data_IF_103634346005
#
_entry.id   IF_103634346005
#
_cell.length_a   1.000
_cell.length_b   1.000
_cell.length_c   1.000
_cell.angle_alpha   90.00
_cell.angle_beta   90.00
_cell.angle_gamma   90.00
#
_symmetry.space_group_name_H-M   'P 1'
#
loop_
_entity.id
_entity.type
_entity.pdbx_description
1 polymer ?
#
# COMPACT_ATOMS: atom_id res chain seq x y z
N UNK A 1 -36.43 43.49 -2.41
CA UNK A 1 -34.63 43.40 -3.01
C UNK A 1 -34.60 42.89 -1.54
N UNK A 2 -35.37 43.07 -0.51
CA UNK A 2 -34.38 41.95 1.06
C UNK A 2 -34.51 41.02 1.30
N UNK A 3 -35.62 40.12 0.37
CA UNK A 3 -35.99 39.18 0.71
C UNK A 3 -35.69 37.99 -0.18
N UNK A 4 -34.75 38.64 -1.53
CA UNK A 4 -34.52 37.42 -2.30
C UNK A 4 -33.02 37.42 -1.97
N UNK A 5 -32.10 38.15 -1.00
CA UNK A 5 -31.13 38.18 -0.79
C UNK A 5 -30.66 37.44 0.41
N UNK A 6 -32.29 37.22 1.44
CA UNK A 6 -32.15 36.17 2.42
C UNK A 6 -32.28 34.69 1.88
N UNK A 7 -32.85 34.05 1.12
CA UNK A 7 -33.26 33.30 -0.09
C UNK A 7 -31.73 32.91 -0.30
N UNK A 8 -31.17 33.25 -1.05
CA UNK A 8 -29.94 33.11 -1.73
C UNK A 8 -28.63 32.68 -0.54
N UNK A 9 -28.78 33.35 0.67
CA UNK A 9 -27.98 33.21 1.09
C UNK A 9 -28.18 31.55 2.09
N UNK A 10 -29.65 31.53 2.36
CA UNK A 10 -29.82 30.23 3.02
C UNK A 10 -29.75 29.02 2.13
N UNK A 11 -29.78 29.31 0.69
CA UNK A 11 -29.07 28.20 -0.22
C UNK A 11 -27.50 28.28 -0.36
N UNK A 12 -27.01 28.78 -0.34
CA UNK A 12 -25.66 29.27 -0.32
C UNK A 12 -25.12 28.23 0.80
N UNK A 13 -25.71 28.69 2.47
CA UNK A 13 -25.00 27.88 3.43
C UNK A 13 -25.24 26.55 3.70
N UNK A 14 -26.94 26.05 2.60
CA UNK A 14 -27.04 24.75 2.83
C UNK A 14 -26.26 24.25 1.50
N UNK A 15 -25.69 24.58 0.73
CA UNK A 15 -24.79 23.89 -0.09
C UNK A 15 -23.24 23.28 0.64
N UNK A 16 -23.00 24.66 1.87
CA UNK A 16 -21.94 24.28 2.37
C UNK A 16 -21.58 23.35 3.81
N UNK A 17 -22.00 22.65 3.92
CA UNK A 17 -22.37 22.56 5.19
C UNK A 17 -21.91 20.75 5.59
N UNK A 18 -21.97 20.09 4.34
CA UNK A 18 -21.31 18.72 4.25
C UNK A 18 -20.06 18.40 4.23
N UNK A 19 -19.46 19.18 4.82
CA UNK A 19 -17.89 18.86 5.11
C UNK A 19 -18.06 17.85 5.71
N UNK A 20 -17.85 16.50 5.32
CA UNK A 20 -17.90 15.53 6.58
C UNK A 20 -16.79 15.70 7.24
N UNK A 21 -16.90 15.90 8.28
CA UNK A 21 -16.04 15.90 9.24
C UNK A 21 -15.11 14.40 9.52
N UNK A 22 -14.64 14.08 8.39
CA UNK A 22 -13.85 12.79 8.45
C UNK A 22 -12.74 13.02 9.50
N UNK A 23 -12.83 12.51 10.87
CA UNK A 23 -11.52 12.17 11.38
C UNK A 23 -10.37 11.99 11.00
N UNK A 24 -9.10 12.58 11.30
CA UNK A 24 -8.26 12.68 10.80
C UNK A 24 -7.24 11.00 10.73
N UNK A 25 -7.26 10.62 9.27
CA UNK A 25 -6.99 9.32 9.27
C UNK A 25 -5.83 8.81 10.16
N UNK A 26 -5.88 7.49 10.81
CA UNK A 26 -4.63 6.93 10.94
C UNK A 26 -3.26 7.38 10.66
N UNK A 27 -2.14 7.43 11.53
CA UNK A 27 -1.20 7.35 10.85
C UNK A 27 -0.47 6.48 10.38
N UNK A 28 0.26 6.27 9.39
CA UNK A 28 0.50 4.90 8.79
C UNK A 28 1.82 4.26 10.36
N UNK A 29 1.88 3.01 10.88
CA UNK A 29 2.87 2.25 11.53
C UNK A 29 3.98 1.84 10.97
N UNK A 30 5.16 2.16 11.37
CA UNK A 30 6.28 1.81 10.55
C UNK A 30 6.58 0.53 11.06
N UNK A 31 6.60 -0.61 9.69
CA UNK A 31 6.87 -1.93 10.46
C UNK A 31 8.26 -2.26 9.33
N UNK A 32 8.53 -3.69 9.21
CA UNK A 32 9.79 -4.57 8.70
C UNK A 32 9.08 -5.33 7.65
N UNK A 33 9.70 -5.42 6.71
CA UNK A 33 9.46 -6.45 5.64
C UNK A 33 8.72 -8.19 6.14
N UNK A 34 9.43 -8.45 7.60
CA UNK A 34 9.09 -9.32 8.07
C UNK A 34 8.20 -9.60 8.70
N UNK A 35 7.51 -8.32 9.70
CA UNK A 35 6.31 -7.98 10.39
C UNK A 35 5.10 -7.74 8.99
N UNK A 36 5.10 -7.82 8.02
CA UNK A 36 4.45 -7.48 6.86
C UNK A 36 3.27 -8.25 6.96
N UNK A 37 1.86 -8.34 7.11
CA UNK A 37 1.08 -9.63 6.86
C UNK A 37 1.03 -10.02 7.93
N UNK A 38 1.79 -10.14 9.04
CA UNK A 38 1.73 -10.96 10.26
C UNK A 38 1.33 -12.34 9.89
N UNK A 39 1.30 -12.71 11.45
CA UNK A 39 0.96 -14.54 11.35
C UNK A 39 -0.64 -14.42 11.78
N UNK A 40 -0.22 -16.41 11.55
CA UNK A 40 -2.50 -16.58 11.57
C UNK A 40 -2.66 -16.11 13.19
N UNK A 41 -4.05 -15.65 13.95
CA UNK A 41 -4.36 -15.41 14.99
C UNK A 41 -4.72 -16.63 15.14
N UNK A 42 -5.54 -17.31 13.90
CA UNK A 42 -6.70 -18.31 14.25
C UNK A 42 -6.95 -18.73 12.84
N UNK A 43 -7.92 -19.99 12.73
CA UNK A 43 -8.22 -20.17 11.31
C UNK A 43 -8.66 -19.36 10.57
N UNK A 44 -9.50 -18.79 11.12
CA UNK A 44 -10.80 -17.83 10.54
C UNK A 44 -9.66 -16.57 10.37
N UNK A 45 -8.69 -16.13 10.75
CA UNK A 45 -7.76 -14.88 10.58
C UNK A 45 -6.68 -15.21 10.09
N UNK A 46 -6.38 -15.91 8.96
CA UNK A 46 -5.27 -16.39 8.63
C UNK A 46 -4.19 -15.08 8.01
N UNK A 47 -3.02 -15.35 8.62
CA UNK A 47 -2.08 -14.46 8.34
C UNK A 47 -0.96 -14.61 6.97
N UNK A 48 -0.35 -14.37 6.56
CA UNK A 48 0.75 -14.54 5.70
C UNK A 48 1.54 -15.46 5.66
N UNK A 49 2.23 -16.42 4.51
CA UNK A 49 3.15 -17.68 4.80
C UNK A 49 4.41 -16.81 5.68
N UNK A 50 4.69 -17.68 6.52
CA UNK A 50 6.02 -17.20 7.24
C UNK A 50 6.09 -15.39 7.67
N UNK A 51 4.80 -15.13 8.10
CA UNK A 51 4.40 -14.06 8.83
C UNK A 51 5.10 -14.21 10.15
N UNK A 52 5.48 -12.82 10.63
CA UNK A 52 5.16 -12.70 12.06
C UNK A 52 4.89 -11.53 12.66
N UNK A 53 4.48 -11.63 14.25
CA UNK A 53 4.04 -10.56 14.71
C UNK A 53 2.23 -10.28 14.42
N UNK A 54 1.97 -9.70 15.03
CA UNK A 54 0.31 -9.11 15.14
C UNK A 54 0.03 -9.01 13.00
N UNK A 55 -1.15 -9.90 13.01
CA UNK A 55 -2.09 -9.65 11.85
C UNK A 55 -2.29 -8.27 11.33
N UNK A 56 -1.88 -7.52 10.37
CA UNK A 56 -1.61 -6.39 9.90
C UNK A 56 -2.40 -5.88 8.95
N UNK A 57 -3.15 -7.17 8.26
CA UNK A 57 -3.70 -7.39 6.33
C UNK A 57 -5.20 -6.10 6.95
N UNK A 58 -4.83 -5.26 5.92
CA UNK A 58 -5.73 -4.67 5.92
C UNK A 58 -5.87 -3.00 6.36
N UNK A 59 -4.45 -3.05 7.15
CA UNK A 59 -4.33 -1.73 7.69
C UNK A 59 -3.19 -0.83 6.57
N UNK A 60 -3.11 0.69 7.13
CA UNK A 60 -1.99 1.33 6.70
C UNK A 60 -0.88 1.52 7.13
N UNK A 61 -0.31 0.99 6.22
CA UNK A 61 1.75 0.96 7.07
C UNK A 61 2.59 1.20 5.94
N UNK A 62 3.78 2.06 6.82
CA UNK A 62 4.80 2.74 6.19
C UNK A 62 5.86 1.98 6.46
N UNK A 63 6.53 1.39 5.53
CA UNK A 63 8.05 0.45 5.38
C UNK A 63 8.91 1.63 5.01
N UNK A 64 10.29 1.08 4.47
CA UNK A 64 11.48 1.09 3.63
C UNK A 64 12.01 0.13 3.53
N UNK A 65 12.68 0.69 2.38
CA UNK A 65 13.62 -0.79 1.53
C UNK A 65 14.50 0.08 0.34
N UNK A 66 15.49 -0.79 -0.25
CA UNK A 66 15.98 -0.23 -1.57
C UNK A 66 14.93 -1.33 -2.69
N UNK A 67 14.86 -0.61 -3.89
CA UNK A 67 14.19 -1.39 -4.90
C UNK A 67 15.26 -2.40 -5.41
N UNK A 68 14.49 -3.51 -5.65
CA UNK A 68 15.82 -4.57 -6.01
C UNK A 68 14.79 -4.93 -7.09
N UNK A 69 13.86 -4.57 -7.57
CA UNK A 69 13.03 -5.19 -9.00
C UNK A 69 11.53 -4.24 -9.35
N UNK A 70 11.45 -4.10 -11.06
CA UNK A 70 10.47 -3.08 -10.93
C UNK A 70 9.97 -3.81 -12.29
N UNK A 71 8.70 -4.14 -12.40
CA UNK A 71 7.54 -4.74 -13.49
C UNK A 71 6.86 -3.38 -14.09
N UNK A 72 7.22 -3.24 -15.06
CA UNK A 72 6.32 -1.68 -15.42
C UNK A 72 4.57 -2.29 -16.28
N UNK A 73 5.15 -3.59 -16.83
CA UNK A 73 3.83 -4.04 -17.07
C UNK A 73 3.05 -4.93 -16.36
N UNK A 74 3.31 -5.36 -15.14
CA UNK A 74 2.37 -5.59 -14.27
C UNK A 74 2.28 -4.71 -13.19
N UNK A 75 2.57 -3.43 -13.41
CA UNK A 75 2.32 -2.31 -11.94
C UNK A 75 2.59 -3.14 -10.68
N UNK A 76 3.63 -3.70 -10.79
CA UNK A 76 4.11 -3.45 -9.03
C UNK A 76 6.75 -3.25 -9.23
N UNK A 77 6.48 -3.47 -8.13
CA UNK A 77 7.76 -3.30 -7.74
C UNK A 77 8.15 -4.33 -6.45
N UNK A 78 9.59 -4.09 -6.22
CA UNK A 78 9.86 -5.01 -4.26
C UNK A 78 10.41 -4.33 -3.84
N UNK A 79 10.78 -3.68 -2.52
CA UNK A 79 11.66 -3.06 -2.12
C UNK A 79 12.21 -4.60 -0.73
N UNK A 80 13.46 -4.19 -0.63
CA UNK A 80 14.39 -4.79 0.77
C UNK A 80 14.75 -3.99 1.32
N UNK A 81 13.85 -4.35 2.61
CA UNK A 81 14.66 -3.17 4.10
C UNK A 81 15.77 -3.74 4.93
N UNK A 82 16.50 -4.95 4.07
CA UNK A 82 17.71 -5.84 4.40
C UNK A 82 17.02 -7.37 5.55
N UNK A 83 15.85 -7.11 5.17
CA UNK A 83 15.53 -8.59 5.76
C UNK A 83 15.37 -9.71 4.74
N UNK A 84 15.67 -9.40 3.46
CA UNK A 84 16.47 -9.95 2.55
C UNK A 84 15.00 -11.26 2.34
N UNK A 85 13.86 -11.14 3.02
CA UNK A 85 12.48 -11.84 2.77
C UNK A 85 12.55 -12.05 0.93
N UNK A 86 11.79 -13.55 0.85
CA UNK A 86 11.72 -14.06 -0.42
C UNK A 86 10.49 -14.59 -0.66
N UNK A 87 9.31 -14.53 -1.26
CA UNK A 87 8.01 -14.80 -1.55
C UNK A 87 8.09 -15.80 -2.73
N UNK A 88 8.76 -16.41 -2.81
CA UNK A 88 9.19 -18.00 -3.91
C UNK A 88 9.19 -17.01 -5.65
N UNK A 89 8.70 -15.45 -5.64
CA UNK A 89 8.69 -15.34 -6.73
C UNK A 89 10.22 -15.17 -7.87
N UNK A 90 10.36 -15.10 -8.97
CA UNK A 90 11.69 -14.99 -9.62
C UNK A 90 11.60 -14.17 -11.20
N UNK A 91 12.67 -13.68 -11.25
CA UNK A 91 12.77 -13.19 -12.70
C UNK A 91 14.28 -13.44 -13.49
N UNK A 92 13.26 -14.61 -14.61
CA UNK A 92 14.66 -15.28 -15.48
C UNK A 92 15.39 -16.27 -14.89
N UNK A 93 14.71 -16.91 -14.13
CA UNK A 93 14.99 -17.87 -13.01
C UNK A 93 16.07 -17.08 -11.46
N UNK A 94 16.31 -15.89 -11.48
CA UNK A 94 16.70 -15.25 -10.40
C UNK A 94 15.72 -15.08 -9.51
N UNK A 95 15.60 -15.26 -8.15
CA UNK A 95 15.30 -14.97 -6.84
C UNK A 95 14.69 -13.34 -6.63
N UNK A 96 13.73 -13.33 -6.69
CA UNK A 96 13.24 -11.70 -5.87
C UNK A 96 13.35 -11.36 -4.63
N UNK A 97 13.90 -10.57 -4.45
CA UNK A 97 14.14 -10.37 -2.65
C UNK A 97 13.41 -8.83 -2.14
N UNK A 98 12.56 -8.76 -0.93
CA UNK A 98 11.88 -8.13 -0.39
C UNK A 98 10.36 -8.31 -0.65
N UNK A 99 9.81 -7.18 -0.03
CA UNK A 99 8.32 -7.09 -0.52
C UNK A 99 7.71 -6.78 -1.31
N UNK A 100 6.97 -7.54 -2.00
CA UNK A 100 5.74 -6.80 -3.06
C UNK A 100 5.13 -5.50 -3.50
N UNK A 101 5.20 -4.29 -3.71
CA UNK A 101 4.50 -3.48 -3.43
C UNK A 101 3.80 -3.05 -5.29
N UNK A 102 2.57 -3.36 -4.87
CA UNK A 102 1.48 -3.16 -6.19
C UNK A 102 0.79 -1.93 -6.30
N UNK A 103 1.26 -1.02 -7.63
CA UNK A 103 0.52 0.08 -8.25
C UNK A 103 -0.42 -0.10 -9.23
N UNK A 104 -0.95 -0.89 -8.84
CA UNK A 104 -2.11 -1.14 -10.61
C UNK A 104 -3.50 -1.28 -9.28
N UNK A 105 -4.30 -1.50 -10.41
CA UNK A 105 -5.73 -1.22 -9.47
C UNK A 105 -5.93 -0.25 -8.52
N UNK A 106 -5.60 1.01 -9.24
CA UNK A 106 -6.37 2.37 -8.25
C UNK A 106 -7.45 2.90 -8.81
N UNK A 107 -8.02 3.42 -7.37
CA UNK A 107 -9.61 3.59 -7.50
C UNK A 107 -9.68 4.76 -8.84
N UNK A 108 -10.28 5.24 -9.59
CA UNK A 108 -11.04 6.17 -10.57
C UNK A 108 -10.15 7.57 -10.08
N UNK A 109 -9.77 7.98 -10.89
CA UNK A 109 -9.47 9.78 -10.63
C UNK A 109 -8.33 9.98 -10.08
N UNK A 110 -7.01 8.83 -9.54
CA UNK A 110 -6.04 8.73 -9.32
C UNK A 110 -5.16 9.14 -10.60
N UNK A 111 -4.18 9.67 -10.37
CA UNK A 111 -3.12 9.43 -11.80
C UNK A 111 -1.80 8.63 -11.37
N UNK A 112 -1.84 7.96 -12.57
CA UNK A 112 -0.38 6.77 -12.87
C UNK A 112 0.52 6.73 -12.41
N UNK A 113 0.88 5.91 -11.60
CA UNK A 113 2.44 5.89 -11.03
C UNK A 113 3.21 5.57 -11.20
N UNK A 114 4.62 6.72 -12.04
CA UNK A 114 5.58 6.49 -12.16
C UNK A 114 5.96 5.44 -11.01
N UNK A 115 7.06 4.22 -10.90
CA UNK A 115 7.72 3.83 -10.14
C UNK A 115 8.84 4.17 -10.04
N UNK A 116 9.61 3.56 -8.75
CA UNK A 116 10.74 4.40 -8.88
C UNK A 116 11.80 2.95 -9.56
N UNK A 117 13.37 3.52 -9.66
CA UNK A 117 14.13 3.23 -10.01
C UNK A 117 14.68 1.82 -9.58
N UNK A 118 15.20 0.47 -10.25
CA UNK A 118 16.07 -0.31 -9.54
C UNK A 118 17.34 0.19 -8.85
N UNK A 119 17.30 -0.29 -7.58
CA UNK A 119 18.61 0.86 -6.24
C UNK A 119 18.53 1.78 -6.10
N UNK A 120 17.20 2.98 -6.02
CA UNK A 120 16.28 3.58 -5.30
C UNK A 120 16.63 2.98 -3.94
N UNK A 121 16.47 4.09 -3.15
CA UNK A 121 15.94 3.87 -1.29
C UNK A 121 14.36 4.36 -1.40
N UNK A 122 13.19 4.05 -1.20
CA UNK A 122 12.08 4.54 -0.38
C UNK A 122 11.42 3.94 -0.04
N UNK A 123 10.50 5.26 0.87
CA UNK A 123 9.91 4.66 2.15
C UNK A 123 8.51 4.94 1.44
N UNK A 124 7.63 3.68 1.35
CA UNK A 124 5.97 3.46 0.76
C UNK A 124 5.25 2.87 2.10
N UNK A 125 4.63 3.88 1.74
CA UNK A 125 3.17 3.78 2.36
C UNK A 125 1.86 3.22 1.90
N UNK A 126 1.45 2.27 2.54
CA UNK A 126 0.25 1.74 1.87
C UNK A 126 -0.42 0.70 2.27
N UNK A 127 -1.37 0.06 1.86
CA UNK A 127 -2.87 -0.58 2.59
C UNK A 127 -2.38 -2.41 2.74
N UNK A 128 -1.94 -3.28 3.59
CA UNK A 128 -1.24 -4.28 3.47
C UNK A 128 -2.27 -5.67 2.91
N UNK A 129 -1.91 -5.94 1.98
CA UNK A 129 -3.01 -6.66 1.47
C UNK A 129 -2.16 -8.56 1.43
N UNK A 130 -2.97 -9.32 0.90
CA UNK A 130 -2.31 -10.84 1.36
C UNK A 130 -2.51 -11.13 -0.20
N UNK A 131 -2.03 -11.96 -0.92
CA UNK A 131 -2.31 -12.51 -2.18
C UNK A 131 -1.31 -14.08 -2.61
N UNK A 132 -1.73 -15.10 -3.89
CA UNK A 132 -0.96 -15.66 -3.94
C UNK A 132 -0.39 -15.47 -4.99
N UNK A 133 1.21 -15.34 -4.96
CA UNK A 133 2.24 -14.91 -6.25
C UNK A 133 2.52 -16.04 -6.72
N UNK A 134 1.92 -16.49 -7.90
CA UNK A 134 2.45 -17.62 -8.62
C UNK A 134 4.24 -17.48 -9.08
N UNK A 135 5.10 -18.15 -8.59
CA UNK A 135 4.93 -19.91 -8.64
C UNK A 135 5.08 -20.53 -7.37
N UNK A 136 4.80 -19.50 -5.87
CA UNK A 136 4.38 -19.51 -4.54
C UNK A 136 4.00 -20.72 -3.74
N UNK A 137 3.79 -21.73 -4.59
CA UNK A 137 3.49 -22.88 -4.54
C UNK A 137 2.09 -23.02 -3.29
N UNK A 138 1.52 -21.94 -3.59
CA UNK A 138 0.43 -21.88 -2.58
C UNK A 138 0.38 -20.87 -1.65
N UNK A 139 1.65 -20.36 -1.04
CA UNK A 139 1.77 -19.88 -0.42
C UNK A 139 1.27 -18.38 -0.42
N UNK A 140 0.69 -18.00 0.69
CA UNK A 140 0.06 -16.72 1.00
C UNK A 140 1.25 -15.61 1.16
N UNK A 141 1.52 -14.54 0.33
CA UNK A 141 2.05 -13.38 0.28
C UNK A 141 2.07 -12.16 0.73
N UNK A 142 2.56 -11.09 1.85
CA UNK A 142 1.98 -9.84 1.96
C UNK A 142 2.48 -9.13 0.27
N UNK A 143 1.58 -7.91 -0.17
CA UNK A 143 1.43 -7.19 -0.64
C UNK A 143 0.77 -5.74 -0.33
N UNK A 144 2.18 -4.81 -0.90
CA UNK A 144 1.54 -3.55 -0.23
C UNK A 144 0.77 -2.80 -1.26
N UNK A 145 -0.43 -2.08 -1.22
CA UNK A 145 -0.88 -1.68 -2.05
C UNK A 145 -1.13 -0.26 -2.04
N UNK A 146 -0.12 0.65 -2.56
CA UNK A 146 -0.76 2.38 -2.61
C UNK A 146 -1.30 2.55 -2.92
N UNK A 147 -1.66 3.98 -2.83
CA UNK A 147 -2.95 4.79 -2.85
C UNK A 147 -2.98 5.52 -3.96
N UNK A 148 -2.04 6.40 -4.01
CA UNK A 148 -1.41 7.08 -5.18
C UNK A 148 0.39 7.51 -5.03
N UNK A 149 0.85 8.20 -6.11
CA UNK A 149 2.03 8.93 -6.56
C UNK A 149 2.68 9.02 -4.64
N UNK A 150 2.21 9.88 -3.75
CA UNK A 150 2.77 10.32 -2.39
C UNK A 150 2.86 9.38 -2.11
N UNK A 151 2.41 8.03 -1.96
CA UNK A 151 2.39 7.15 -1.37
C UNK A 151 4.47 6.83 -1.37
N UNK A 152 4.69 6.78 -2.33
CA UNK A 152 6.27 6.73 -2.71
C UNK A 152 7.07 7.73 -2.36
N UNK A 153 7.73 7.82 -1.78
CA UNK A 153 8.86 8.74 -1.31
C UNK A 153 10.63 8.26 -1.58
N UNK A 154 10.93 8.94 -2.47
CA UNK A 154 12.32 8.44 -2.47
C UNK A 154 13.23 8.95 -1.48
N UNK A 155 13.51 8.63 -1.21
CA UNK A 155 15.25 8.55 0.10
C UNK A 155 16.68 8.92 -0.40
N UNK A 156 17.09 10.30 -0.12
CA UNK A 156 18.29 10.84 -1.07
C UNK A 156 19.48 9.90 -0.44
#
# INVERSE_FOLDING_TARGET
MKSAIIAVAAIVCMFCACAAMAGEAPAPLYLSANAIGGSALNQYTPGVSGGSGPNNIGLLIRTYGKVTFVDSANRYFYIDDGSARRDGTQNAGTPLVGIRVSYGGLADGVAAINPPAVNDRVIVTGIVSAMLVPPSNGAIQPNLRVRCQDDIFPVL
#
